data_IF_426778131773
#
_entry.id   IF_426778131773
#
_cell.length_a   1.000
_cell.length_b   1.000
_cell.length_c   1.000
_cell.angle_alpha   90.00
_cell.angle_beta   90.00
_cell.angle_gamma   90.00
#
_symmetry.space_group_name_H-M   'P 1'
#
loop_
_entity.id
_entity.type
_entity.pdbx_description
1 polymer ?
#
# COMPACT_ATOMS: atom_id res chain seq x y z
N UNK A 1 15.81 -11.42 4.83
CA UNK A 1 15.75 -13.01 4.93
C UNK A 1 15.74 -13.22 3.69
N UNK A 2 16.38 -14.26 3.22
CA UNK A 2 16.07 -14.89 2.31
C UNK A 2 17.47 -15.25 1.93
N UNK A 3 18.45 -16.21 2.54
CA UNK A 3 19.26 -16.71 2.65
C UNK A 3 19.11 -18.73 2.65
N UNK A 4 17.71 -19.47 2.75
CA UNK A 4 17.71 -20.44 2.42
C UNK A 4 17.92 -21.34 3.62
N UNK A 5 18.65 -20.57 4.73
CA UNK A 5 18.99 -21.42 6.08
C UNK A 5 17.85 -21.72 6.97
N UNK A 6 16.80 -21.59 6.71
CA UNK A 6 15.62 -21.74 8.27
C UNK A 6 15.27 -22.87 8.47
N UNK A 7 14.69 -23.58 9.44
CA UNK A 7 14.90 -24.90 9.65
C UNK A 7 13.09 -25.33 9.38
N UNK A 8 12.55 -25.25 7.86
CA UNK A 8 11.65 -25.46 7.60
C UNK A 8 10.41 -26.67 8.22
N UNK A 9 9.17 -26.73 9.41
CA UNK A 9 8.72 -27.36 10.10
C UNK A 9 8.35 -27.99 9.08
N UNK A 10 7.66 -29.40 9.51
CA UNK A 10 6.92 -30.40 8.84
C UNK A 10 5.87 -29.68 8.15
N UNK A 11 5.59 -29.50 6.53
CA UNK A 11 4.87 -29.20 5.80
C UNK A 11 5.38 -27.93 5.04
N UNK A 12 6.55 -27.27 5.05
CA UNK A 12 7.26 -26.84 4.08
C UNK A 12 6.85 -24.99 4.37
N UNK A 13 6.73 -25.05 5.82
CA UNK A 13 6.36 -23.24 6.54
C UNK A 13 7.36 -22.90 7.11
N UNK A 14 7.91 -21.81 6.32
CA UNK A 14 8.92 -21.39 7.64
C UNK A 14 8.23 -20.60 8.89
N UNK A 15 8.94 -20.50 9.83
CA UNK A 15 8.19 -20.28 10.71
C UNK A 15 8.71 -18.71 11.27
N UNK A 16 7.88 -17.66 10.92
CA UNK A 16 8.13 -16.59 11.50
C UNK A 16 8.94 -16.23 12.62
N UNK A 17 9.90 -15.26 13.17
CA UNK A 17 10.11 -15.31 14.39
C UNK A 17 9.43 -14.40 15.32
N UNK A 18 9.42 -15.28 16.38
CA UNK A 18 8.67 -14.62 17.46
C UNK A 18 8.87 -12.86 17.32
N UNK A 19 9.50 -12.35 17.03
CA UNK A 19 10.32 -10.89 17.14
C UNK A 19 9.77 -10.14 16.01
N UNK A 20 9.12 -10.50 15.03
CA UNK A 20 8.49 -10.05 13.78
C UNK A 20 6.98 -10.68 13.66
N UNK A 21 6.50 -11.64 14.36
CA UNK A 21 5.37 -11.56 14.38
C UNK A 21 4.10 -10.91 15.24
N UNK A 22 3.45 -9.97 14.37
CA UNK A 22 2.19 -9.83 14.99
C UNK A 22 0.83 -10.64 15.22
N UNK A 23 0.34 -10.74 16.63
CA UNK A 23 -0.38 -11.44 17.02
C UNK A 23 -2.14 -10.96 16.08
N UNK A 24 -2.58 -11.40 15.48
CA UNK A 24 -3.84 -11.07 14.77
C UNK A 24 -5.06 -10.83 16.23
N UNK A 25 -5.14 -9.57 16.65
CA UNK A 25 -6.41 -8.95 17.28
C UNK A 25 -7.37 -8.39 17.01
N UNK A 26 -7.43 -8.41 15.10
CA UNK A 26 -8.86 -7.46 14.61
C UNK A 26 -7.91 -6.41 13.69
N UNK A 27 -8.86 -5.49 13.25
CA UNK A 27 -8.48 -4.42 12.83
C UNK A 27 -7.20 -3.88 13.35
N UNK A 28 -7.49 -3.60 14.81
CA UNK A 28 -6.28 -2.85 15.49
C UNK A 28 -4.64 -3.32 15.34
N UNK A 29 -4.40 -4.63 14.72
CA UNK A 29 -3.52 -5.09 14.32
C UNK A 29 -2.80 -4.53 13.43
N UNK A 30 -3.91 -3.92 12.71
CA UNK A 30 -2.90 -3.42 11.29
C UNK A 30 -2.37 -1.67 12.29
N UNK A 31 -3.21 -1.53 12.53
CA UNK A 31 -2.56 -0.23 13.23
C UNK A 31 -1.00 -0.57 14.26
N UNK A 32 -1.21 -0.97 14.84
CA UNK A 32 0.00 -1.63 15.29
C UNK A 32 1.31 -2.18 14.41
N UNK A 33 0.90 -2.94 13.22
CA UNK A 33 1.73 -2.97 12.56
C UNK A 33 2.30 -1.86 11.94
N UNK A 34 1.33 -0.94 11.32
CA UNK A 34 1.78 0.15 11.09
C UNK A 34 2.77 0.97 11.76
N UNK A 35 2.57 1.18 12.84
CA UNK A 35 2.97 1.88 14.28
C UNK A 35 4.67 1.57 14.79
N UNK A 36 4.47 0.04 14.35
CA UNK A 36 6.00 -0.87 14.71
C UNK A 36 6.77 -0.72 13.35
N UNK A 37 5.75 -0.53 12.03
CA UNK A 37 6.98 -0.33 10.96
C UNK A 37 7.61 1.09 10.52
N UNK A 38 6.41 1.81 10.97
CA UNK A 38 6.56 3.15 10.87
C UNK A 38 6.26 4.21 12.14
N UNK A 39 7.24 4.25 13.14
CA UNK A 39 7.13 5.07 14.25
C UNK A 39 7.70 6.30 14.63
N UNK A 40 6.44 7.37 14.80
CA UNK A 40 6.57 8.64 14.74
C UNK A 40 6.26 9.18 13.20
N UNK A 41 5.86 8.46 12.44
CA UNK A 41 5.78 9.01 11.08
C UNK A 41 5.50 10.61 10.54
N UNK A 42 5.05 11.26 11.54
CA UNK A 42 4.90 12.59 11.49
C UNK A 42 5.71 13.31 11.31
N UNK A 43 6.76 13.23 12.25
CA UNK A 43 8.38 13.68 12.27
C UNK A 43 9.01 13.30 11.45
N UNK A 44 9.01 12.53 10.65
CA UNK A 44 9.80 11.87 10.06
C UNK A 44 9.53 11.91 7.88
N UNK A 45 8.35 12.90 8.30
CA UNK A 45 7.50 13.41 6.34
C UNK A 45 8.71 13.39 5.60
N UNK A 46 9.87 14.42 6.26
CA UNK A 46 10.66 14.83 5.59
C UNK A 46 12.29 14.37 5.73
N UNK A 47 12.38 12.76 6.23
CA UNK A 47 13.24 11.98 6.15
C UNK A 47 13.21 10.94 4.76
N UNK A 48 13.80 11.41 3.84
CA UNK A 48 14.42 10.07 2.58
C UNK A 48 14.54 9.24 3.25
N UNK A 49 15.82 8.95 4.04
CA UNK A 49 16.25 7.69 4.16
C UNK A 49 15.33 7.03 5.34
N UNK A 50 14.43 7.40 6.40
CA UNK A 50 13.53 6.73 7.13
C UNK A 50 12.58 5.58 6.11
N UNK A 51 12.06 7.02 5.00
CA UNK A 51 10.85 6.46 4.49
C UNK A 51 11.17 5.42 3.73
N UNK A 52 12.61 4.98 2.96
CA UNK A 52 12.93 4.14 2.00
C UNK A 52 13.70 3.07 2.57
N UNK A 53 13.62 3.01 3.85
CA UNK A 53 14.30 1.58 4.63
C UNK A 53 12.84 1.02 5.21
N UNK A 54 11.67 1.82 5.01
CA UNK A 54 10.79 0.58 5.27
C UNK A 54 9.34 0.75 4.57
N UNK A 55 9.05 -0.72 4.73
CA UNK A 55 8.01 -1.62 3.37
C UNK A 55 7.07 -2.12 4.06
N UNK A 56 5.81 -2.06 3.90
CA UNK A 56 4.87 -3.44 4.45
C UNK A 56 4.55 -3.53 2.55
N UNK A 57 4.62 -5.58 3.08
CA UNK A 57 4.31 -5.96 1.57
C UNK A 57 2.64 -7.12 1.91
N UNK A 58 2.23 -6.62 1.11
CA UNK A 58 1.19 -7.40 1.19
C UNK A 58 0.94 -8.79 -0.10
N UNK A 59 0.06 -9.80 -0.47
CA UNK A 59 0.16 -10.87 -0.81
C UNK A 59 -1.28 -10.59 -1.73
N UNK A 60 -1.90 -9.48 -1.69
CA UNK A 60 -3.52 -9.00 -2.03
C UNK A 60 -3.32 -7.14 -2.33
N UNK A 61 -3.48 -7.01 -3.85
CA UNK A 61 -3.61 -5.33 -3.87
C UNK A 61 -4.95 -4.45 -2.82
N UNK A 62 -5.79 -5.52 -2.82
CA UNK A 62 -6.74 -4.70 -1.83
C UNK A 62 -6.52 -4.60 -0.62
N UNK A 63 -5.83 -5.25 -0.10
CA UNK A 63 -5.14 -4.99 1.14
C UNK A 63 -3.75 -3.92 0.97
N UNK A 64 -3.16 -3.90 0.15
CA UNK A 64 -2.32 -2.55 -0.18
C UNK A 64 -2.74 -1.64 -0.35
N UNK A 65 -4.07 -1.31 -0.65
CA UNK A 65 -4.92 -0.15 -0.59
C UNK A 65 -5.71 0.19 0.46
N UNK A 66 -6.03 -0.96 1.14
CA UNK A 66 -6.45 -0.16 2.84
C UNK A 66 -5.08 0.02 3.62
N UNK A 67 -4.19 -0.11 3.18
CA UNK A 67 -2.74 0.14 4.24
C UNK A 67 -2.61 1.29 3.54
N UNK A 68 -2.35 1.59 2.64
CA UNK A 68 -2.23 2.96 1.71
C UNK A 68 -3.02 3.87 1.82
N UNK A 69 -4.35 3.97 2.20
CA UNK A 69 -5.37 4.60 2.59
C UNK A 69 -5.25 5.38 4.27
N UNK A 70 -4.76 3.76 5.32
CA UNK A 70 -4.70 4.08 6.10
C UNK A 70 -3.52 5.38 6.49
N UNK A 71 -1.91 4.98 6.14
CA UNK A 71 -0.76 5.47 6.30
C UNK A 71 -0.47 6.57 5.93
N UNK A 72 -1.80 6.84 4.46
CA UNK A 72 -1.95 8.16 3.74
C UNK A 72 -2.90 9.07 5.22
N UNK A 73 -3.59 9.10 5.95
CA UNK A 73 -4.20 9.79 6.57
C UNK A 73 -2.88 10.24 7.61
N UNK A 74 -2.36 9.57 8.08
CA UNK A 74 -1.03 9.66 9.08
C UNK A 74 0.15 11.07 8.72
N UNK A 75 -0.19 11.20 7.45
CA UNK A 75 0.70 12.54 6.63
C UNK A 75 -0.05 13.49 6.84
N UNK A 76 0.77 14.59 7.25
CA UNK A 76 0.15 16.06 7.93
C UNK A 76 0.16 16.80 6.59
N UNK A 77 -1.00 17.53 6.20
CA UNK A 77 -1.50 18.45 5.25
C UNK A 77 -2.37 17.75 3.95
N UNK A 78 -2.79 18.75 3.41
CA UNK A 78 -4.20 18.50 2.78
C UNK A 78 -3.89 17.52 1.68
N UNK A 79 -4.92 16.59 1.70
CA UNK A 79 -5.15 15.08 0.89
C UNK A 79 -5.39 15.72 -0.33
N UNK A 80 -4.98 15.55 -1.33
CA UNK A 80 -5.22 15.52 -3.15
C UNK A 80 -5.61 14.38 -3.35
N UNK A 81 -6.70 14.51 -4.17
CA UNK A 81 -7.15 12.86 -4.98
C UNK A 81 -6.48 13.04 -6.55
N UNK A 82 -5.86 12.50 -7.15
CA UNK A 82 -5.71 12.28 -8.51
C UNK A 82 -6.27 11.79 -9.30
N UNK A 83 -7.00 11.82 -10.00
CA UNK A 83 -8.11 10.93 -10.96
C UNK A 83 -7.15 10.97 -12.15
N UNK A 84 -6.85 9.44 -12.57
CA UNK A 84 -6.59 8.85 -13.86
C UNK A 84 -7.44 8.98 -15.17
N UNK A 85 -7.10 10.26 -15.68
CA UNK A 85 -7.90 10.64 -17.07
C UNK A 85 -7.88 9.30 -17.75
N UNK A 86 -8.83 8.45 -17.80
CA UNK A 86 -9.27 6.92 -19.37
C UNK A 86 -9.70 7.93 -20.03
N UNK A 87 -9.03 8.61 -20.80
CA UNK A 87 -9.70 9.15 -22.38
C UNK A 87 -8.95 8.49 -23.42
N UNK A 88 -9.86 7.15 -23.68
CA UNK A 88 -9.11 6.22 -25.03
C UNK A 88 -9.29 7.49 -26.59
N UNK A 89 -8.04 7.78 -27.04
CA UNK A 89 -8.06 8.50 -27.75
C UNK A 89 -8.99 7.76 -29.30
N UNK A 90 -9.43 7.71 -29.42
CA UNK A 90 -10.52 6.75 -30.58
C UNK A 90 -12.23 6.34 -30.25
N UNK A 91 -13.09 7.11 -29.02
CA UNK A 91 -14.62 6.49 -28.64
C UNK A 91 -15.67 7.82 -28.95
N UNK A 92 -15.44 7.74 -30.33
CA UNK A 92 -16.69 8.54 -31.04
C UNK A 92 -18.10 8.22 -30.63
N UNK A 93 -18.23 7.24 -29.79
CA UNK A 93 -19.54 6.53 -29.41
C UNK A 93 -19.84 6.45 -28.33
N UNK A 94 -18.94 6.85 -27.25
CA UNK A 94 -19.40 6.48 -25.61
C UNK A 94 -19.57 4.94 -25.34
N UNK A 95 -18.87 4.11 -26.23
CA UNK A 95 -19.39 2.80 -26.40
C UNK A 95 -18.97 2.08 -25.05
N UNK A 96 -18.58 2.80 -23.82
CA UNK A 96 -17.80 2.14 -22.46
C UNK A 96 -18.34 3.51 -21.86
N UNK A 97 -19.40 2.65 -21.04
CA UNK A 97 -19.74 3.52 -19.56
C UNK A 97 -18.17 3.73 -18.77
N UNK A 98 -18.52 4.87 -17.96
CA UNK A 98 -17.30 5.64 -17.60
C UNK A 98 -17.26 4.72 -15.92
N UNK A 99 -18.39 4.12 -15.79
CA UNK A 99 -18.88 3.11 -14.49
C UNK A 99 -18.30 2.03 -14.90
N UNK A 100 -18.20 1.39 -16.00
CA UNK A 100 -17.29 -0.16 -16.54
C UNK A 100 -15.86 0.52 -16.33
N UNK A 101 -15.03 1.41 -16.78
CA UNK A 101 -13.83 1.98 -16.51
C UNK A 101 -13.11 2.08 -15.04
N UNK A 102 -14.01 2.43 -14.33
CA UNK A 102 -14.10 2.45 -12.97
C UNK A 102 -13.90 1.28 -12.46
N UNK A 103 -14.81 0.17 -12.92
CA UNK A 103 -14.43 -1.12 -12.43
C UNK A 103 -13.21 -2.15 -12.75
N UNK A 104 -12.57 -1.99 -13.74
CA UNK A 104 -11.58 -2.45 -14.76
C UNK A 104 -10.51 -1.89 -13.69
N UNK A 105 -9.94 -2.48 -12.71
CA UNK A 105 -8.34 -2.15 -12.18
C UNK A 105 -7.87 -3.42 -12.85
N UNK A 106 -7.15 -3.15 -14.14
CA UNK A 106 -6.64 -3.98 -14.72
C UNK A 106 -5.48 -4.37 -13.78
N UNK A 107 -5.02 -5.70 -12.96
CA UNK A 107 -4.08 -5.55 -12.25
C UNK A 107 -3.09 -5.91 -12.61
N UNK A 108 -2.29 -4.60 -12.24
CA UNK A 108 -1.10 -4.17 -12.48
C UNK A 108 -0.86 -2.14 -12.93
N UNK A 109 -2.09 -1.55 -12.95
CA UNK A 109 -2.11 -0.31 -12.85
C UNK A 109 -2.61 0.45 -11.32
N UNK A 110 -1.43 1.56 -11.01
CA UNK A 110 -2.07 2.35 -9.89
C UNK A 110 -3.70 2.83 -9.96
N UNK A 111 -4.12 2.51 -8.62
CA UNK A 111 -5.98 2.82 -8.61
C UNK A 111 -6.32 4.16 -9.17
N UNK A 112 -7.44 4.11 -10.15
CA UNK A 112 -7.76 5.01 -10.80
C UNK A 112 -7.80 6.41 -10.14
N UNK A 113 -8.01 6.51 -8.60
CA UNK A 113 -7.77 7.74 -7.34
C UNK A 113 -6.76 7.24 -6.64
N UNK A 114 -5.47 8.48 -6.97
CA UNK A 114 -4.66 7.89 -5.79
C UNK A 114 -4.75 9.32 -5.11
N UNK A 115 -4.87 8.84 -3.92
CA UNK A 115 -4.67 9.96 -2.57
C UNK A 115 -2.99 10.04 -2.66
N UNK A 116 -2.77 11.96 -2.42
CA UNK A 116 -1.25 11.93 -2.07
C UNK A 116 -1.54 13.10 -1.12
N UNK A 117 -0.47 13.10 -0.27
CA UNK A 117 -0.09 14.33 0.35
C UNK A 117 1.03 14.17 0.50
N UNK A 118 1.13 15.91 1.26
CA UNK A 118 2.51 16.69 1.17
C UNK A 118 3.88 15.43 1.72
N UNK A 119 4.78 15.21 1.68
CA UNK A 119 5.83 14.60 1.98
C UNK A 119 5.46 12.81 2.08
N UNK A 120 4.46 12.25 1.52
CA UNK A 120 4.26 10.71 1.46
C UNK A 120 5.16 10.49 0.08
N UNK A 121 5.77 9.44 0.02
CA UNK A 121 6.44 8.74 -0.87
C UNK A 121 5.20 8.30 -1.81
N UNK A 122 5.96 8.15 -3.16
CA UNK A 122 5.43 7.67 -4.15
C UNK A 122 5.80 6.86 -5.35
N UNK A 123 5.72 5.91 -5.80
CA UNK A 123 5.97 4.78 -6.81
C UNK A 123 5.53 5.04 -8.09
N UNK A 124 6.20 5.54 -8.98
CA UNK A 124 5.79 5.60 -10.25
C UNK A 124 5.96 3.83 -10.68
N UNK A 125 5.09 3.35 -11.56
CA UNK A 125 4.79 1.92 -12.18
C UNK A 125 5.11 1.99 -13.43
#
# INVERSE_FOLDING_TARGET
MGDGNEPTKLDDKVKVPHQIEITWEGENSIQKLIRDTFPHLEFHIWDVSYMVERVILTPKNEDVQKLNDIIINHFLGQERQLLSFDDVEGDTHNLYQQEYLHSITPGGFPPHNLKVKKGAPLMLL
#
